data_IF_188438832319
#
_entry.id   IF_188438832319
#
_cell.length_a   1.000
_cell.length_b   1.000
_cell.length_c   1.000
_cell.angle_alpha   90.00
_cell.angle_beta   90.00
_cell.angle_gamma   90.00
#
_symmetry.space_group_name_H-M   'P 1'
#
loop_
_entity.id
_entity.type
_entity.pdbx_description
1 polymer ?
#
# COMPACT_ATOMS: atom_id res chain seq x y z
N UNK A 1 -19.16 -20.73 -28.55
CA UNK A 1 -20.17 -20.34 -28.16
C UNK A 1 -20.78 -21.18 -26.99
N UNK A 2 -20.30 -20.81 -26.09
CA UNK A 2 -20.23 -19.91 -24.68
C UNK A 2 -19.38 -20.82 -23.21
N UNK A 3 -18.81 -19.97 -22.72
CA UNK A 3 -18.32 -18.84 -22.25
C UNK A 3 -17.36 -18.75 -21.40
N UNK A 4 -16.16 -17.90 -21.35
CA UNK A 4 -14.83 -18.06 -21.03
C UNK A 4 -15.47 -17.73 -19.12
N UNK A 5 -15.50 -18.83 -17.97
CA UNK A 5 -15.41 -17.91 -16.50
C UNK A 5 -14.28 -16.65 -16.50
N UNK A 6 -15.11 -15.80 -16.38
CA UNK A 6 -14.72 -14.58 -16.04
C UNK A 6 -14.56 -14.87 -14.80
N UNK A 7 -13.25 -14.81 -14.10
CA UNK A 7 -12.75 -14.73 -12.50
C UNK A 7 -13.41 -13.05 -12.12
N UNK A 8 -14.69 -12.87 -11.83
CA UNK A 8 -15.39 -11.61 -11.15
C UNK A 8 -13.93 -11.43 -10.43
N UNK A 9 -13.55 -9.91 -10.30
CA UNK A 9 -12.83 -9.33 -9.51
C UNK A 9 -13.26 -9.76 -7.88
N UNK A 10 -12.72 -10.64 -7.47
CA UNK A 10 -12.21 -9.85 -5.80
C UNK A 10 -11.62 -8.66 -5.73
N UNK A 11 -12.59 -7.99 -5.02
CA UNK A 11 -11.55 -6.65 -4.34
C UNK A 11 -11.47 -6.88 -3.32
N UNK A 12 -10.25 -8.00 -3.10
CA UNK A 12 -9.28 -7.70 -1.77
C UNK A 12 -9.63 -6.31 -1.42
N UNK A 13 -9.93 -5.74 -0.40
CA UNK A 13 -9.89 -5.22 0.40
C UNK A 13 -9.08 -5.73 2.08
N UNK A 14 -7.92 -5.49 2.10
CA UNK A 14 -7.01 -6.28 2.96
C UNK A 14 -6.60 -4.55 4.18
N UNK A 15 -8.02 -4.65 4.72
CA UNK A 15 -7.73 -3.64 6.07
C UNK A 15 -6.89 -4.64 7.10
N UNK A 16 -5.36 -4.07 7.55
CA UNK A 16 -4.01 -4.23 8.02
C UNK A 16 -5.44 -3.66 9.47
N UNK A 17 -6.07 -4.61 10.08
CA UNK A 17 -7.42 -3.19 10.93
C UNK A 17 -7.08 -4.90 12.37
N UNK A 18 -6.26 -5.51 12.83
CA UNK A 18 -6.90 -5.91 13.98
C UNK A 18 -6.76 -4.59 14.99
N UNK A 19 -8.42 -3.88 14.70
CA UNK A 19 -8.80 -2.91 15.47
C UNK A 19 -8.14 -3.07 16.84
N UNK A 20 -7.71 -1.54 17.50
CA UNK A 20 -7.97 -1.80 19.07
C UNK A 20 -8.72 -2.50 19.73
N UNK A 21 -10.14 -2.09 19.53
CA UNK A 21 -11.53 -2.55 19.85
C UNK A 21 -11.66 -4.14 19.79
N UNK A 22 -11.04 -4.29 19.09
CA UNK A 22 -11.18 -5.84 18.62
C UNK A 22 -10.22 -6.67 19.99
N UNK A 23 -9.11 -5.97 20.25
CA UNK A 23 -7.80 -6.40 21.02
C UNK A 23 -8.63 -6.32 22.10
N UNK A 24 -9.02 -4.92 23.07
CA UNK A 24 -9.91 -4.59 24.22
C UNK A 24 -10.55 -5.73 24.56
N UNK A 25 -11.57 -5.88 23.32
CA UNK A 25 -12.43 -7.36 23.49
C UNK A 25 -12.07 -8.47 23.70
N UNK A 26 -11.14 -9.01 22.90
CA UNK A 26 -10.36 -10.52 22.89
C UNK A 26 -9.29 -10.35 24.18
N UNK A 27 -8.89 -9.72 24.36
CA UNK A 27 -7.37 -9.18 25.71
C UNK A 27 -7.99 -8.60 26.51
N UNK A 28 -8.73 -8.22 27.57
CA UNK A 28 -9.26 -7.64 28.30
C UNK A 28 -8.15 -7.63 29.17
N UNK A 29 -7.30 -8.86 29.87
CA UNK A 29 -6.52 -9.16 30.72
C UNK A 29 -5.55 -7.89 30.63
N UNK A 30 -4.81 -7.78 29.51
CA UNK A 30 -3.70 -6.50 28.70
C UNK A 30 -3.80 -5.74 29.05
N UNK A 31 -2.65 -5.08 29.60
CA UNK A 31 -2.36 -3.99 29.84
C UNK A 31 -2.60 -2.52 27.98
N UNK A 32 -2.99 -1.45 27.98
CA UNK A 32 -3.03 -1.10 26.66
C UNK A 32 -1.53 -0.89 26.08
N UNK A 33 -0.39 -0.95 26.48
CA UNK A 33 1.56 -1.09 25.78
C UNK A 33 0.87 -2.78 25.42
N UNK A 34 0.48 -3.51 26.48
CA UNK A 34 0.75 -4.79 25.83
C UNK A 34 -0.26 -5.09 24.36
N UNK A 35 -1.71 -4.43 24.21
CA UNK A 35 -2.33 -4.70 23.04
C UNK A 35 -1.99 -3.88 21.98
N UNK A 36 -1.12 -2.55 22.29
CA UNK A 36 -0.77 -2.11 21.21
C UNK A 36 0.94 -2.68 20.83
N UNK A 37 1.34 -3.46 21.42
CA UNK A 37 3.05 -4.52 20.98
C UNK A 37 2.32 -5.93 20.22
N UNK A 38 1.15 -6.24 20.53
CA UNK A 38 0.46 -7.56 19.57
C UNK A 38 -0.02 -6.98 18.55
N UNK A 39 -0.93 -5.89 18.62
CA UNK A 39 -1.52 -5.35 17.26
C UNK A 39 -0.45 -4.93 16.41
N UNK A 40 0.73 -4.69 16.53
CA UNK A 40 1.64 -4.11 15.87
C UNK A 40 2.40 -5.87 15.02
N UNK A 41 2.63 -6.72 16.24
CA UNK A 41 2.99 -8.41 15.91
C UNK A 41 2.22 -8.62 14.58
N UNK A 42 1.32 -8.35 14.81
CA UNK A 42 -0.57 -9.36 13.96
C UNK A 42 -0.70 -8.44 12.63
N UNK A 43 -0.45 -7.35 13.12
CA UNK A 43 -0.45 -6.76 11.58
C UNK A 43 1.25 -6.91 11.02
N UNK A 44 2.34 -7.06 11.65
CA UNK A 44 3.03 -7.32 10.79
C UNK A 44 3.51 -8.66 10.24
N UNK A 45 2.60 -9.72 10.73
CA UNK A 45 2.29 -10.51 10.26
C UNK A 45 1.55 -10.62 9.20
N UNK A 46 0.28 -10.43 9.50
CA UNK A 46 -0.61 -10.18 8.16
C UNK A 46 0.22 -9.53 6.56
N UNK A 47 0.80 -8.12 7.05
CA UNK A 47 2.15 -7.43 6.01
C UNK A 47 3.08 -8.56 5.20
N UNK A 48 3.21 -9.26 6.49
CA UNK A 48 4.36 -10.15 5.72
C UNK A 48 3.75 -11.55 4.66
N UNK A 49 2.46 -11.80 4.98
CA UNK A 49 1.82 -12.59 4.14
C UNK A 49 1.59 -11.87 2.92
N UNK A 50 0.64 -10.53 3.08
CA UNK A 50 0.25 -9.91 1.82
C UNK A 50 1.80 -9.26 0.76
N UNK A 51 3.07 -9.43 1.39
CA UNK A 51 4.54 -9.29 0.71
C UNK A 51 4.54 -10.46 0.18
N UNK A 52 4.09 -11.87 0.44
CA UNK A 52 4.44 -13.19 -0.08
C UNK A 52 3.19 -13.23 -1.38
N UNK A 53 2.44 -12.80 -0.81
CA UNK A 53 1.17 -12.75 -2.09
C UNK A 53 1.25 -12.16 -3.02
N UNK A 54 1.57 -10.93 -2.94
CA UNK A 54 2.33 -9.95 -3.62
C UNK A 54 3.54 -9.99 -4.54
N UNK A 55 4.16 -10.92 -4.51
CA UNK A 55 5.64 -11.73 -4.69
C UNK A 55 5.00 -11.58 -6.27
N UNK A 56 4.69 -10.62 -7.37
CA UNK A 56 4.40 -10.46 -8.47
C UNK A 56 5.27 -9.63 -9.13
N UNK A 57 6.23 -10.33 -9.97
CA UNK A 57 7.15 -9.50 -11.09
C UNK A 57 6.48 -8.81 -12.30
N UNK A 58 6.56 -7.29 -12.06
CA UNK A 58 5.99 -6.54 -13.84
C UNK A 58 7.40 -6.50 -14.32
N UNK A 59 6.75 -6.20 -15.77
CA UNK A 59 7.80 -6.34 -16.94
C UNK A 59 8.75 -4.71 -16.51
N UNK A 60 7.70 -3.89 -16.02
CA UNK A 60 8.13 -2.30 -15.83
C UNK A 60 8.13 -1.81 -14.10
N UNK A 61 9.18 -0.79 -13.82
CA UNK A 61 9.38 -0.06 -12.78
C UNK A 61 7.54 0.45 -12.80
N UNK A 62 7.49 0.52 -11.25
CA UNK A 62 6.13 1.09 -10.78
C UNK A 62 6.48 2.53 -10.67
N UNK A 63 5.97 3.43 -10.49
CA UNK A 63 6.06 5.04 -10.64
C UNK A 63 4.45 4.83 -9.35
N UNK A 64 5.54 5.97 -8.39
CA UNK A 64 4.88 6.03 -6.98
C UNK A 64 4.58 7.62 -7.50
N UNK A 65 3.59 8.26 -7.35
CA UNK A 65 3.25 9.19 -7.58
C UNK A 65 2.21 9.80 -5.89
N UNK A 66 3.37 10.92 -5.80
CA UNK A 66 2.51 11.45 -4.25
C UNK A 66 2.34 12.97 -3.70
N UNK A 67 1.45 13.21 -3.33
CA UNK A 67 1.19 14.17 -2.46
C UNK A 67 1.23 14.15 -1.18
N UNK A 68 2.49 15.12 -0.78
CA UNK A 68 3.29 14.69 0.15
C UNK A 68 3.04 16.14 0.95
N UNK A 69 2.30 15.52 2.05
CA UNK A 69 2.12 16.56 3.59
C UNK A 69 3.36 16.92 4.55
N UNK A 70 3.86 17.71 3.98
CA UNK A 70 4.91 18.42 4.82
C UNK A 70 5.09 19.32 5.94
N UNK A 71 5.37 19.38 6.57
CA UNK A 71 5.58 20.51 8.10
C UNK A 71 5.37 22.05 7.45
N UNK A 72 5.75 22.37 5.80
CA UNK A 72 6.51 23.37 5.44
C UNK A 72 4.92 23.56 4.15
N UNK A 73 4.03 22.64 4.74
CA UNK A 73 3.32 22.40 3.66
C UNK A 73 2.52 21.45 2.71
N UNK A 74 2.08 21.69 1.23
CA UNK A 74 1.95 20.40 0.41
C UNK A 74 2.71 20.88 -0.20
N UNK A 75 2.89 19.24 -1.14
CA UNK A 75 4.19 19.34 -2.23
C UNK A 75 3.38 18.22 -3.15
N UNK A 76 3.60 18.37 -4.65
CA UNK A 76 3.66 17.03 -5.18
C UNK A 76 4.98 16.68 -5.12
N UNK A 77 5.15 15.22 -5.98
CA UNK A 77 6.65 14.44 -5.62
C UNK A 77 6.45 12.93 -6.66
N UNK A 78 7.58 12.31 -7.11
CA UNK A 78 6.84 11.34 -7.54
C UNK A 78 8.76 10.33 -7.63
N UNK A 79 8.66 9.07 -7.33
CA UNK A 79 9.79 7.96 -7.50
C UNK A 79 9.36 6.69 -7.98
N UNK A 80 10.25 5.86 -8.02
CA UNK A 80 10.25 5.01 -9.42
C UNK A 80 10.64 3.69 -8.04
N UNK A 81 10.23 2.63 -8.00
CA UNK A 81 10.22 1.01 -7.27
C UNK A 81 10.99 0.80 -8.67
N UNK A 82 12.23 0.25 -8.80
CA UNK A 82 12.82 0.21 -9.81
C UNK A 82 12.88 -1.73 -10.07
N UNK A 83 12.54 -2.29 -9.08
CA UNK A 83 12.35 -3.46 -8.93
C UNK A 83 10.87 -3.92 -10.26
N UNK A 84 10.05 -3.63 -10.25
CA UNK A 84 8.87 -3.76 -10.65
C UNK A 84 8.05 -4.79 -9.84
N UNK A 85 8.65 -5.12 -8.66
CA UNK A 85 7.87 -5.95 -7.82
C UNK A 85 6.91 -5.39 -7.08
N UNK A 86 5.39 -6.21 -7.25
CA UNK A 86 4.10 -5.42 -6.69
C UNK A 86 4.84 -5.10 -4.87
N UNK A 87 4.88 -6.43 -4.27
CA UNK A 87 5.33 -6.41 -3.04
C UNK A 87 6.06 -5.24 -2.64
N UNK A 88 6.77 -4.98 -3.46
CA UNK A 88 8.05 -3.21 -2.70
C UNK A 88 7.05 -2.20 -2.64
N UNK A 89 5.88 -2.18 -3.16
CA UNK A 89 4.44 -1.06 -2.52
C UNK A 89 4.90 -1.28 -1.42
N UNK A 90 4.71 -2.51 -0.52
CA UNK A 90 3.94 -2.01 0.46
C UNK A 90 4.99 -2.08 1.90
N UNK A 91 6.12 -1.49 1.57
CA UNK A 91 7.53 -0.62 2.73
C UNK A 91 6.69 0.99 2.53
N UNK A 92 7.04 0.74 3.88
CA UNK A 92 6.97 2.53 4.78
C UNK A 92 8.03 2.78 5.53
N UNK A 93 8.73 3.50 5.45
CA UNK A 93 8.99 4.59 6.45
C UNK A 93 8.66 5.57 7.35
N UNK A 94 6.87 5.72 6.95
CA UNK A 94 5.82 6.87 7.90
C UNK A 94 5.70 5.67 9.11
N UNK A 95 4.74 6.45 10.35
CA UNK A 95 4.33 6.38 11.15
C UNK A 95 3.51 5.04 11.03
N UNK A 96 2.38 5.27 9.98
CA UNK A 96 1.40 4.96 9.67
C UNK A 96 0.99 4.10 8.23
N UNK A 97 0.86 3.35 8.20
CA UNK A 97 0.38 3.30 6.51
C UNK A 97 -0.76 2.31 5.70
N UNK A 98 -1.63 2.46 5.08
CA UNK A 98 -2.94 1.89 4.85
C UNK A 98 -2.77 1.79 2.88
N UNK A 99 -2.69 0.74 2.94
CA UNK A 99 -2.83 0.64 1.36
C UNK A 99 -4.06 0.08 1.26
N UNK A 100 -4.69 0.22 -0.01
CA UNK A 100 -5.90 0.48 -0.55
C UNK A 100 -5.85 -0.09 -2.12
N UNK A 101 -7.42 -0.79 -2.89
CA UNK A 101 -7.23 -0.37 -3.46
C UNK A 101 -8.58 0.69 -4.13
N UNK A 102 -8.30 1.44 -4.99
CA UNK A 102 -9.81 2.13 -4.92
C UNK A 102 -10.76 1.94 -5.99
N UNK A 103 -11.51 2.76 -6.14
CA UNK A 103 -13.16 2.18 -7.13
C UNK A 103 -12.72 2.48 -8.33
N UNK A 104 -11.63 2.66 -8.54
CA UNK A 104 -11.25 2.60 -10.14
C UNK A 104 -9.70 1.60 -10.46
N UNK A 105 -9.76 0.87 -9.34
CA UNK A 105 -9.02 -0.42 -9.13
C UNK A 105 -7.55 0.53 -9.26
N UNK A 106 -7.18 1.12 -8.91
CA UNK A 106 -6.24 1.67 -8.54
C UNK A 106 -5.82 1.43 -7.03
N UNK A 107 -3.97 0.81 -6.82
CA UNK A 107 -3.29 0.17 -5.63
C UNK A 107 -3.14 2.31 -4.96
N UNK A 108 -3.41 2.32 -3.84
CA UNK A 108 -3.06 3.64 -3.57
C UNK A 108 -2.74 3.12 -1.83
N UNK A 109 -1.91 4.18 -1.34
CA UNK A 109 -1.52 4.14 0.18
C UNK A 109 -1.92 5.96 0.84
N UNK A 110 -2.30 5.97 1.63
CA UNK A 110 -2.17 6.28 3.25
C UNK A 110 -1.58 6.50 4.03
N UNK A 111 -0.57 7.33 3.61
CA UNK A 111 0.68 7.04 4.83
C UNK A 111 1.21 8.55 5.89
N UNK A 112 0.88 8.29 7.16
CA UNK A 112 0.80 9.42 7.64
C UNK A 112 2.43 9.47 8.79
N UNK A 113 2.98 10.95 8.39
CA UNK A 113 4.13 10.98 8.66
C UNK A 113 4.11 11.94 10.15
N UNK A 114 5.22 12.26 10.96
CA UNK A 114 5.18 13.02 12.07
C UNK A 114 4.79 14.42 11.11
N UNK A 115 5.40 14.98 10.29
CA UNK A 115 4.88 15.92 9.31
C UNK A 115 3.70 15.88 9.07
N UNK A 116 3.35 15.31 8.26
CA UNK A 116 1.95 15.94 7.93
C UNK A 116 1.01 14.36 7.11
N UNK A 117 0.23 13.94 6.23
CA UNK A 117 -0.14 13.13 5.23
C UNK A 117 0.15 12.79 4.24
N UNK A 118 0.50 12.03 4.05
CA UNK A 118 1.17 11.68 2.36
C UNK A 118 -0.21 10.76 1.60
N UNK A 119 -0.33 10.98 0.84
CA UNK A 119 -1.13 10.13 -0.57
C UNK A 119 -0.32 9.50 -1.82
N UNK A 120 -0.32 8.18 -1.55
CA UNK A 120 0.44 7.79 -3.19
C UNK A 120 -0.28 6.95 -3.56
N UNK A 121 -0.42 7.01 -5.30
CA UNK A 121 -0.70 6.53 -6.26
C UNK A 121 0.33 5.69 -6.98
N UNK A 122 0.14 4.31 -6.91
CA UNK A 122 0.94 3.25 -8.13
C UNK A 122 0.71 3.32 -9.17
N UNK A 123 1.17 3.29 -9.76
CA UNK A 123 1.37 3.15 -11.57
C UNK A 123 2.44 2.10 -11.95
N UNK A 124 2.13 1.85 -13.28
CA UNK A 124 3.22 1.63 -14.70
C UNK A 124 3.24 2.38 -15.55
N UNK A 125 3.73 2.30 -16.58
CA UNK A 125 4.22 2.89 -17.58
C UNK A 125 3.45 1.81 -18.16
N UNK A 126 2.48 2.93 -19.34
CA UNK A 126 1.85 1.90 -20.44
C UNK A 126 2.89 1.44 -21.58
N UNK A 127 3.04 0.30 -21.70
CA UNK A 127 3.92 -0.68 -22.62
C UNK A 127 3.57 -0.23 -23.69
N UNK A 128 3.24 0.83 -24.31
CA UNK A 128 3.85 1.60 -25.39
C UNK A 128 4.27 3.27 -25.09
N UNK A 129 4.55 3.42 -24.04
CA UNK A 129 5.40 4.54 -23.58
C UNK A 129 6.65 3.97 -24.02
N UNK A 130 7.23 5.03 -25.16
CA UNK A 130 8.77 5.48 -25.25
C UNK A 130 9.79 5.49 -24.09
N UNK A 131 11.16 5.31 -24.12
CA UNK A 131 11.54 5.93 -23.63
C UNK A 131 12.09 7.29 -22.92
N UNK A 132 11.98 7.87 -24.45
CA UNK A 132 12.10 9.47 -24.34
C UNK A 132 10.65 10.34 -23.63
N UNK A 133 9.92 9.37 -23.37
CA UNK A 133 8.17 9.95 -22.58
C UNK A 133 8.18 9.85 -21.08
N UNK A 134 9.22 8.65 -20.95
CA UNK A 134 9.62 8.05 -19.76
C UNK A 134 10.95 9.54 -19.17
N UNK A 135 11.85 9.50 -19.39
CA UNK A 135 13.06 10.38 -19.61
C UNK A 135 12.55 11.92 -19.05
N UNK A 136 11.43 12.44 -19.44
CA UNK A 136 10.61 13.85 -19.73
C UNK A 136 9.86 13.89 -18.30
N UNK A 137 9.91 13.26 -17.25
CA UNK A 137 9.32 13.18 -15.82
C UNK A 137 9.53 14.09 -15.15
#
# INVERSE_FOLDING_TARGET
MNEKDTLSGAIMVWTMRTGRDDLEAEYPDLSEDERISLMYEINGDYLDDERANLNVQLSQPILVVGDLGLWNGRRMGYKEIPSGNIRDCLYSDTDYSTWYVDRLGDLRCDAIHHDGTNHYLYRVYKDSASPSQIELL
#
